data_IF_626311619133
#
_entry.id   IF_626311619133
#
_cell.length_a   1.000
_cell.length_b   1.000
_cell.length_c   1.000
_cell.angle_alpha   90.00
_cell.angle_beta   90.00
_cell.angle_gamma   90.00
#
_symmetry.space_group_name_H-M   'P 1'
#
loop_
_entity.id
_entity.type
_entity.pdbx_description
1 polymer ?
#
# COMPACT_ATOMS: atom_id res chain seq x y z
N UNK A 1 12.05 -4.22 -10.97
CA UNK A 1 11.33 -3.14 -9.56
C UNK A 1 10.65 -1.76 -9.87
N UNK A 2 8.96 -1.69 -9.00
CA UNK A 2 8.87 -0.75 -9.79
C UNK A 2 8.02 0.26 -8.46
N UNK A 3 8.79 1.85 -8.67
CA UNK A 3 8.48 2.90 -7.60
C UNK A 3 7.40 3.09 -8.06
N UNK A 4 6.08 3.88 -7.50
CA UNK A 4 5.10 4.31 -7.75
C UNK A 4 5.22 5.87 -7.42
N UNK A 5 5.27 7.22 -7.20
CA UNK A 5 5.34 8.04 -6.10
C UNK A 5 4.38 9.39 -7.06
N UNK A 6 3.17 9.22 -6.67
CA UNK A 6 2.35 10.50 -6.85
C UNK A 6 2.13 11.44 -6.05
N UNK A 7 2.56 12.69 -6.96
CA UNK A 7 2.14 13.82 -5.83
C UNK A 7 0.75 14.60 -6.41
N UNK A 8 0.14 15.12 -5.61
CA UNK A 8 -0.99 16.04 -5.55
C UNK A 8 -1.02 16.94 -5.23
N UNK A 9 -1.63 18.03 -5.65
CA UNK A 9 -1.83 19.14 -5.47
C UNK A 9 -3.05 19.73 -5.21
N UNK A 10 -4.11 19.87 -4.63
CA UNK A 10 -5.31 20.56 -4.86
C UNK A 10 -5.32 21.98 -4.92
N UNK A 11 -6.81 22.32 -5.43
CA UNK A 11 -6.82 24.14 -5.56
C UNK A 11 -7.03 24.51 -4.15
N UNK A 12 -7.44 23.68 -3.05
CA UNK A 12 -7.56 23.95 -1.92
C UNK A 12 -6.02 23.98 -1.19
N UNK A 13 -4.88 24.10 -1.37
CA UNK A 13 -3.49 24.12 -1.49
C UNK A 13 -3.45 22.67 -0.44
N UNK A 14 -4.34 21.53 -0.50
CA UNK A 14 -4.17 20.43 0.12
C UNK A 14 -2.98 19.33 -0.37
N UNK A 15 -1.85 19.47 0.20
CA UNK A 15 -1.00 17.93 -0.22
C UNK A 15 -1.40 16.98 0.35
N UNK A 16 -1.07 16.11 -0.76
CA UNK A 16 -1.20 14.37 -0.76
C UNK A 16 -0.04 13.85 -1.55
N UNK A 17 0.50 13.17 -0.99
CA UNK A 17 1.97 12.16 -1.09
C UNK A 17 1.56 10.98 -1.08
N UNK A 18 1.58 10.25 -2.51
CA UNK A 18 1.36 8.70 -2.17
C UNK A 18 2.75 8.11 -2.68
N UNK A 19 3.17 7.34 -1.60
CA UNK A 19 4.23 6.39 -2.51
C UNK A 19 4.31 4.93 -2.63
N UNK A 20 4.00 4.21 -3.22
CA UNK A 20 4.16 3.03 -3.53
C UNK A 20 5.18 2.15 -4.16
N UNK A 21 5.68 1.01 -3.02
CA UNK A 21 6.48 0.48 -3.80
C UNK A 21 6.25 -0.88 -3.70
N UNK A 22 6.41 -1.94 -4.86
CA UNK A 22 6.22 -3.53 -5.28
C UNK A 22 7.58 -3.77 -5.97
N UNK A 23 8.13 -4.93 -4.56
CA UNK A 23 9.14 -6.09 -4.43
C UNK A 23 8.80 -6.73 -4.99
N UNK A 24 9.19 -7.33 -6.18
CA UNK A 24 8.66 -9.22 -6.65
C UNK A 24 10.20 -9.85 -6.16
N UNK A 25 9.68 -10.82 -5.19
CA UNK A 25 10.79 -11.60 -4.50
C UNK A 25 10.95 -12.89 -5.80
N UNK A 26 9.53 -13.74 -6.06
CA UNK A 26 9.96 -14.55 -7.25
C UNK A 26 9.09 -14.27 -8.26
N UNK A 27 8.55 -15.40 -8.98
CA UNK A 27 7.58 -14.96 -10.18
C UNK A 27 6.12 -15.03 -9.35
N UNK A 28 5.77 -15.36 -7.98
CA UNK A 28 4.67 -16.17 -7.67
C UNK A 28 4.65 -14.75 -6.55
N UNK A 29 5.61 -14.47 -5.74
CA UNK A 29 5.38 -13.64 -4.27
C UNK A 29 6.26 -12.18 -4.67
N UNK A 30 5.10 -11.16 -4.34
CA UNK A 30 5.21 -9.96 -4.37
C UNK A 30 4.69 -9.43 -3.06
N UNK A 31 5.49 -8.24 -2.58
CA UNK A 31 5.58 -7.92 -1.75
C UNK A 31 5.40 -6.39 -1.77
N UNK A 32 3.85 -5.33 -1.17
CA UNK A 32 3.94 -3.90 -1.98
C UNK A 32 3.79 -3.31 -0.69
N UNK A 33 4.50 -1.72 -0.25
CA UNK A 33 4.42 -1.31 0.70
C UNK A 33 3.88 0.48 0.09
N UNK A 34 2.90 0.67 0.40
CA UNK A 34 2.37 1.79 0.67
C UNK A 34 2.44 2.62 1.31
N UNK A 35 2.73 4.15 1.71
CA UNK A 35 2.49 5.30 2.04
C UNK A 35 2.01 6.59 1.75
N UNK A 36 1.25 6.75 2.20
CA UNK A 36 -0.07 7.82 2.34
C UNK A 36 0.26 8.97 2.96
N UNK A 37 0.70 10.05 2.83
CA UNK A 37 0.70 11.00 3.72
C UNK A 37 -0.15 12.24 3.29
N UNK A 38 -1.30 12.46 3.92
CA UNK A 38 -2.27 13.98 3.87
C UNK A 38 -1.93 14.76 5.10
N UNK A 39 -1.61 16.03 4.00
CA UNK A 39 -1.21 17.22 5.63
C UNK A 39 -2.47 17.61 6.11
N UNK A 40 -3.19 17.32 6.04
CA UNK A 40 -5.09 17.41 6.70
C UNK A 40 -5.49 16.07 7.23
N UNK A 41 -4.79 14.67 7.01
CA UNK A 41 -5.42 13.66 7.43
C UNK A 41 -4.53 12.93 8.23
N UNK A 42 -4.34 12.25 8.59
CA UNK A 42 -3.75 10.90 9.76
C UNK A 42 -3.06 10.41 8.34
N UNK A 43 -0.95 9.61 8.58
CA UNK A 43 -0.41 9.35 7.87
C UNK A 43 -1.19 7.88 8.21
N UNK A 44 -0.96 7.17 7.35
CA UNK A 44 -1.46 5.71 6.73
C UNK A 44 0.16 5.09 6.13
N UNK A 45 0.30 4.04 6.32
CA UNK A 45 1.25 2.97 6.22
C UNK A 45 0.73 1.95 5.70
N UNK A 46 0.93 1.13 4.27
CA UNK A 46 0.30 -0.10 4.03
C UNK A 46 1.74 -0.90 3.80
N UNK A 47 1.81 -2.56 4.43
CA UNK A 47 2.52 -3.41 4.02
C UNK A 47 1.38 -4.90 3.82
N UNK A 48 1.36 -5.19 2.16
CA UNK A 48 1.00 -6.43 1.56
C UNK A 48 1.73 -7.28 1.37
N UNK A 49 1.88 -8.50 2.09
CA UNK A 49 2.27 -10.23 1.04
C UNK A 49 0.99 -10.37 0.03
N UNK A 50 1.59 -10.93 -1.42
CA UNK A 50 0.30 -11.00 -2.17
C UNK A 50 1.41 -12.77 -2.54
N UNK A 51 0.68 -13.53 -2.83
CA UNK A 51 1.26 -15.32 -3.61
C UNK A 51 0.41 -15.09 -4.95
N UNK A 52 0.59 -15.50 -5.85
CA UNK A 52 0.18 -15.38 -7.01
C UNK A 52 0.10 -16.75 -7.97
N UNK A 53 0.72 -17.92 -7.44
CA UNK A 53 0.72 -19.05 -8.32
C UNK A 53 -0.13 -19.92 -9.01
N UNK A 54 -1.19 -20.24 -7.82
CA UNK A 54 -2.76 -21.27 -8.11
C UNK A 54 -3.52 -21.04 -7.88
N UNK A 55 -3.53 -19.55 -6.53
CA UNK A 55 -4.21 -19.46 -5.85
C UNK A 55 -4.11 -17.92 -4.71
N UNK A 56 -4.51 -16.97 -5.09
CA UNK A 56 -4.27 -15.59 -5.22
C UNK A 56 -4.32 -15.06 -4.22
N UNK A 57 -3.96 -15.23 -2.94
CA UNK A 57 -4.13 -14.82 -1.54
C UNK A 57 -3.42 -13.65 -1.65
N UNK A 58 -3.48 -12.65 -0.63
CA UNK A 58 -3.25 -10.86 -0.12
C UNK A 58 -3.35 -11.38 1.53
N UNK A 59 -1.98 -10.80 1.97
CA UNK A 59 -2.24 -10.44 3.32
C UNK A 59 -1.92 -9.44 3.48
N UNK A 60 -2.38 -8.14 4.41
CA UNK A 60 -2.25 -6.46 4.36
C UNK A 60 -2.05 -6.63 6.00
N UNK A 61 -1.28 -5.82 6.33
CA UNK A 61 -1.24 -4.50 7.65
C UNK A 61 -1.51 -2.95 7.22
N UNK A 62 -2.53 -2.65 7.87
CA UNK A 62 -2.59 -1.02 7.17
C UNK A 62 -2.18 -0.36 8.92
N UNK A 63 -1.29 0.53 8.85
CA UNK A 63 -1.06 0.97 9.98
C UNK A 63 -1.37 2.39 9.79
N UNK A 64 -2.28 2.94 10.67
CA UNK A 64 -2.23 4.45 10.97
C UNK A 64 -2.41 5.25 12.03
N UNK A 65 -2.34 6.48 12.48
CA UNK A 65 -1.59 6.95 13.31
C UNK A 65 -2.59 6.73 14.64
N UNK A 66 -3.94 6.35 14.43
CA UNK A 66 -4.23 5.86 15.72
C UNK A 66 -4.85 4.62 15.43
N UNK A 67 -4.79 3.58 14.76
CA UNK A 67 -5.34 2.36 14.21
C UNK A 67 -4.81 1.38 13.31
N UNK A 68 -4.40 0.33 13.83
CA UNK A 68 -3.69 -1.02 13.20
C UNK A 68 -5.22 -1.88 12.85
N UNK A 69 -4.91 -1.80 11.34
CA UNK A 69 -5.86 -3.00 10.26
C UNK A 69 -5.29 -4.01 9.95
N UNK A 70 -5.80 -4.98 9.81
CA UNK A 70 -5.38 -6.41 9.08
C UNK A 70 -6.50 -6.48 8.14
N UNK A 71 -5.61 -6.97 7.11
CA UNK A 71 -6.49 -7.31 5.93
C UNK A 71 -6.54 -8.64 5.47
N UNK A 72 -6.74 -9.42 4.67
CA UNK A 72 -6.77 -10.44 3.79
C UNK A 72 -7.66 -10.54 2.83
N UNK A 73 -7.08 -10.66 1.67
CA UNK A 73 -7.58 -11.38 0.38
C UNK A 73 -7.72 -12.73 0.01
N UNK A 74 -8.69 -13.31 -0.43
CA UNK A 74 -9.05 -14.76 -0.82
C UNK A 74 -9.58 -14.72 -2.11
N UNK A 75 -9.05 -14.80 -2.99
CA UNK A 75 -9.99 -14.91 -4.54
C UNK A 75 -9.87 -16.55 -5.10
N UNK A 76 -10.88 -17.17 -5.26
CA UNK A 76 -11.70 -18.21 -5.39
C UNK A 76 -11.57 -18.44 -7.04
#
# INVERSE_FOLDING_TARGET
MLVDTTFLLDNDKKLRLDLSKKFQWTKYVFSEVDFTFRQEKKTEFEISLMYQKVWAWSVGVMLTDKKIGLGGQFKF
#
